data_IF_626295854222
#
_entry.id   IF_626295854222
#
_cell.length_a   1.000
_cell.length_b   1.000
_cell.length_c   1.000
_cell.angle_alpha   90.00
_cell.angle_beta   90.00
_cell.angle_gamma   90.00
#
_symmetry.space_group_name_H-M   'P 1'
#
loop_
_entity.id
_entity.type
_entity.pdbx_description
1 polymer ?
#
# COMPACT_ATOMS: atom_id res chain seq x y z
N UNK A 1 5.33 8.38 0.20
CA UNK A 1 6.45 8.10 -0.29
C UNK A 1 6.70 7.07 0.25
N UNK A 2 7.61 6.17 -0.83
CA UNK A 2 7.74 4.72 -1.08
C UNK A 2 8.97 4.77 -1.00
N UNK A 3 9.05 2.69 -0.26
CA UNK A 3 10.53 2.47 -0.25
C UNK A 3 10.72 2.09 -1.76
N UNK A 4 11.51 2.52 -2.64
CA UNK A 4 11.67 2.61 -4.25
C UNK A 4 12.70 1.29 -4.65
N UNK A 5 13.10 0.48 -3.54
CA UNK A 5 13.81 -0.78 -3.98
C UNK A 5 12.69 -1.95 -3.73
N UNK A 6 11.94 -1.70 -3.48
CA UNK A 6 10.88 -3.01 -3.08
C UNK A 6 9.82 -3.20 -4.80
N UNK A 7 10.03 -4.73 -5.03
CA UNK A 7 9.82 -4.84 -6.77
C UNK A 7 8.76 -4.36 -7.20
N UNK A 8 7.65 -4.86 -5.83
CA UNK A 8 5.93 -3.96 -6.89
C UNK A 8 6.29 -2.68 -7.21
N UNK A 9 7.42 -1.74 -6.48
CA UNK A 9 7.50 -0.07 -7.12
C UNK A 9 8.24 -0.26 -8.54
N UNK A 10 8.62 -1.42 -9.07
CA UNK A 10 9.37 -1.35 -10.28
C UNK A 10 9.14 -0.73 -11.54
N UNK A 11 9.69 0.46 -12.22
CA UNK A 11 8.87 1.34 -13.27
C UNK A 11 8.40 2.67 -12.78
N UNK A 12 8.09 2.76 -11.32
CA UNK A 12 7.65 3.73 -10.76
C UNK A 12 9.08 4.55 -10.40
N UNK A 13 9.42 6.05 -11.30
CA UNK A 13 10.64 6.84 -10.99
C UNK A 13 10.65 7.50 -9.74
N UNK A 14 9.27 8.13 -9.38
CA UNK A 14 8.95 9.23 -8.25
C UNK A 14 8.95 8.26 -7.03
N UNK A 15 9.15 9.03 -5.47
CA UNK A 15 9.25 8.69 -4.76
C UNK A 15 7.83 8.51 -4.21
N UNK A 16 6.80 9.47 -4.76
CA UNK A 16 5.39 9.96 -4.97
C UNK A 16 5.24 10.19 -6.05
N UNK A 17 3.71 9.27 -6.02
CA UNK A 17 2.46 8.69 -7.08
C UNK A 17 1.30 8.76 -6.37
N UNK A 18 0.39 9.24 -7.73
CA UNK A 18 -1.04 9.40 -7.12
C UNK A 18 -1.40 8.02 -7.81
N UNK A 19 -2.39 7.29 -6.55
CA UNK A 19 -3.20 6.00 -6.50
C UNK A 19 -5.18 6.56 -6.30
N UNK A 20 -5.92 5.84 -7.17
CA UNK A 20 -7.03 5.97 -6.90
C UNK A 20 -8.09 5.61 -5.26
N UNK A 21 -8.52 5.93 -4.63
CA UNK A 21 -8.87 5.73 -3.40
C UNK A 21 -10.73 6.41 -3.27
N UNK A 22 -11.04 4.73 -3.08
CA UNK A 22 -12.73 5.01 -3.24
C UNK A 22 -13.04 4.80 -1.50
N UNK A 23 -12.78 5.72 -0.55
CA UNK A 23 -13.29 6.17 0.76
C UNK A 23 -12.46 3.95 1.85
N UNK A 24 -11.94 3.13 1.03
CA UNK A 24 -11.49 2.37 1.29
C UNK A 24 -11.13 1.86 2.82
N UNK A 25 -10.73 1.30 3.56
CA UNK A 25 -10.31 1.49 5.11
C UNK A 25 -8.96 2.46 5.58
N UNK A 26 -8.53 3.23 6.15
CA UNK A 26 -7.40 3.70 6.30
C UNK A 26 -6.65 2.32 7.12
N UNK A 27 -5.56 1.91 7.18
CA UNK A 27 -5.14 1.14 8.39
C UNK A 27 -4.32 1.93 9.08
N UNK A 28 -4.95 0.99 10.05
CA UNK A 28 -4.17 1.20 11.89
C UNK A 28 -3.72 0.09 12.09
N UNK A 29 -2.48 0.04 12.85
CA UNK A 29 -1.74 -0.84 14.03
C UNK A 29 -2.85 -1.17 14.68
N UNK A 30 -2.65 -2.57 14.22
CA UNK A 30 -3.65 -3.63 15.49
C UNK A 30 -2.81 -3.97 16.91
N UNK A 31 -3.28 -4.14 17.81
CA UNK A 31 -3.05 -4.61 18.74
C UNK A 31 -2.57 -6.23 19.46
N UNK A 32 -2.80 -6.98 18.33
CA UNK A 32 -2.51 -8.47 18.17
C UNK A 32 -1.10 -8.69 18.33
N UNK A 33 -0.59 -9.80 19.14
CA UNK A 33 0.70 -10.47 19.02
C UNK A 33 0.75 -10.96 17.48
N UNK A 34 0.88 -10.17 16.45
CA UNK A 34 1.51 -10.47 15.14
C UNK A 34 2.65 -10.13 15.11
N UNK A 35 3.65 -11.02 14.08
CA UNK A 35 4.71 -10.28 13.54
C UNK A 35 4.77 -8.87 12.88
N UNK A 36 5.52 -8.30 13.20
CA UNK A 36 5.70 -6.57 12.60
C UNK A 36 5.49 -6.79 11.21
N UNK A 37 4.82 -5.89 10.67
CA UNK A 37 4.75 -5.82 8.80
C UNK A 37 5.78 -4.25 8.73
N UNK A 38 6.20 -4.48 7.33
CA UNK A 38 7.07 -3.40 6.74
C UNK A 38 5.45 -2.34 5.91
N UNK A 39 5.60 -0.99 6.36
CA UNK A 39 5.39 -0.34 5.61
C UNK A 39 5.84 0.10 4.23
N UNK A 40 5.40 -0.14 3.35
CA UNK A 40 6.26 0.47 2.11
C UNK A 40 5.63 1.29 1.78
N UNK A 41 4.81 2.16 1.32
CA UNK A 41 4.14 3.32 1.41
C UNK A 41 3.31 4.34 2.67
N UNK A 42 3.58 5.17 2.48
CA UNK A 42 2.28 6.23 2.93
C UNK A 42 1.76 6.94 2.44
N UNK A 43 -0.11 7.31 2.90
CA UNK A 43 -0.81 8.56 2.04
C UNK A 43 0.02 10.17 2.53
N UNK A 44 0.13 10.59 1.25
CA UNK A 44 0.66 12.13 1.45
C UNK A 44 0.06 13.21 1.40
N UNK A 45 -1.31 13.22 0.86
CA UNK A 45 -2.89 14.13 0.02
C UNK A 45 -4.05 13.32 1.28
N UNK A 46 -5.02 13.91 1.85
CA UNK A 46 -6.08 13.69 2.77
C UNK A 46 -7.14 13.58 2.06
N UNK A 47 -8.04 12.90 1.94
CA UNK A 47 -9.40 12.65 1.26
C UNK A 47 -10.75 12.49 1.97
N UNK A 48 -11.63 13.60 2.06
CA UNK A 48 -12.56 13.99 3.08
C UNK A 48 -14.02 13.70 2.07
N UNK A 49 -14.04 13.02 2.14
CA UNK A 49 -15.38 11.93 1.91
C UNK A 49 -16.20 11.59 2.55
N UNK A 50 -17.65 11.08 2.62
CA UNK A 50 -18.39 10.39 3.63
C UNK A 50 -18.05 10.48 5.11
N UNK A 51 -17.49 11.76 5.87
CA UNK A 51 -16.99 12.30 7.25
C UNK A 51 -16.26 12.00 7.55
N UNK A 52 -15.11 11.64 6.81
CA UNK A 52 -13.44 11.78 7.19
C UNK A 52 -13.46 13.29 7.65
N UNK A 53 -12.50 12.87 9.06
CA UNK A 53 -12.07 14.24 9.24
C UNK A 53 -10.90 14.62 8.29
N UNK A 54 -10.57 16.14 8.54
CA UNK A 54 -9.06 16.33 8.27
C UNK A 54 -8.19 16.35 8.81
N UNK A 55 -6.52 15.58 8.57
CA UNK A 55 -5.94 14.63 9.57
C UNK A 55 -5.83 13.13 9.10
N UNK A 56 -7.10 12.56 8.88
CA UNK A 56 -7.12 11.28 9.35
C UNK A 56 -5.90 10.36 8.50
N UNK A 57 -5.79 10.71 7.20
CA UNK A 57 -5.39 9.75 6.48
C UNK A 57 -3.75 10.28 6.03
N UNK A 58 -3.06 11.15 6.56
CA UNK A 58 -1.95 11.65 6.01
C UNK A 58 -1.11 11.23 7.11
N UNK A 59 0.20 10.62 6.62
CA UNK A 59 1.00 9.69 7.08
C UNK A 59 0.60 8.51 7.78
N UNK A 60 -0.59 8.10 7.10
CA UNK A 60 -0.93 6.59 7.44
C UNK A 60 -0.68 5.69 6.38
N UNK A 61 -0.31 4.15 6.86
CA UNK A 61 -0.29 3.19 5.66
C UNK A 61 -1.06 3.08 4.84
N UNK A 62 -0.16 3.11 3.59
CA UNK A 62 -1.10 3.31 2.03
C UNK A 62 -0.71 1.82 2.07
N UNK A 63 0.60 0.75 2.24
CA UNK A 63 1.09 0.10 1.57
C UNK A 63 1.79 -0.67 2.58
N UNK A 64 1.33 -1.91 2.60
CA UNK A 64 2.40 -3.04 3.52
C UNK A 64 2.50 -4.18 3.03
N UNK A 65 3.90 -4.29 3.53
CA UNK A 65 3.53 -6.51 3.56
C UNK A 65 4.04 -7.13 5.28
N UNK A 66 3.77 -8.07 5.30
CA UNK A 66 3.84 -8.93 6.18
C UNK A 66 4.22 -9.89 5.88
N UNK A 67 5.20 -10.91 6.91
CA UNK A 67 4.64 -12.49 7.25
C UNK A 67 4.01 -13.06 8.02
N UNK A 68 3.41 -13.79 7.26
CA UNK A 68 2.22 -14.97 8.09
C UNK A 68 2.30 -16.00 7.78
N UNK A 69 3.42 -16.86 8.92
CA UNK A 69 3.50 -18.53 9.28
C UNK A 69 4.88 -18.68 7.81
N UNK A 70 4.71 -19.55 6.52
CA UNK A 70 5.55 -19.22 5.13
C UNK A 70 5.18 -18.63 4.21
N UNK A 71 4.07 -17.63 4.58
CA UNK A 71 3.71 -16.82 3.48
C UNK A 71 4.23 -15.45 3.57
N UNK A 72 4.26 -14.44 2.02
CA UNK A 72 3.85 -13.17 2.31
C UNK A 72 2.83 -12.74 2.32
N UNK A 73 2.38 -11.45 2.77
CA UNK A 73 1.22 -10.75 2.52
C UNK A 73 1.56 -9.44 2.27
N UNK A 74 0.49 -8.79 0.96
CA UNK A 74 0.40 -7.32 0.49
C UNK A 74 -0.82 -6.77 0.59
N UNK A 75 -0.95 -5.79 1.29
CA UNK A 75 -2.08 -5.10 1.31
C UNK A 75 -1.73 -3.60 1.22
N UNK A 76 -3.02 -3.41 -0.38
CA UNK A 76 -3.21 -2.40 -0.66
C UNK A 76 -4.86 -1.26 0.18
N UNK A 77 -4.45 -0.41 0.38
CA UNK A 77 -5.35 0.45 0.94
C UNK A 77 -6.09 1.19 -0.34
N UNK A 78 -4.92 1.63 -1.13
CA UNK A 78 -5.60 2.43 -2.32
C UNK A 78 -5.75 1.08 -3.68
N UNK A 79 -6.12 1.50 -5.07
CA UNK A 79 -6.80 0.54 -5.94
C UNK A 79 -5.19 1.36 -6.60
N UNK A 80 -3.86 0.69 -7.31
CA UNK A 80 -3.10 0.66 -8.11
C UNK A 80 -4.11 -0.31 -9.42
N UNK A 81 -4.63 -0.89 -9.53
CA UNK A 81 -5.92 -1.81 -11.08
C UNK A 81 -6.58 -1.06 -11.20
N UNK A 82 -6.95 0.02 -10.67
CA UNK A 82 -7.94 1.13 -11.14
C UNK A 82 -7.49 2.60 -11.36
N UNK A 83 -6.11 2.59 -10.90
CA UNK A 83 -5.02 3.97 -11.32
C UNK A 83 -4.35 3.56 -12.71
N UNK A 84 -5.07 4.39 -13.81
CA UNK A 84 -4.24 4.54 -15.24
C UNK A 84 -2.99 4.59 -14.70
N UNK A 85 -1.98 3.28 -15.29
CA UNK A 85 -0.29 3.57 -15.50
C UNK A 85 0.13 2.80 -14.18
N UNK A 86 -0.54 1.99 -13.44
CA UNK A 86 -0.46 1.42 -12.52
C UNK A 86 -1.00 0.06 -11.80
N UNK A 87 -1.53 -0.52 -13.10
CA UNK A 87 -2.11 -1.65 -12.99
C UNK A 87 -1.52 -2.72 -12.57
N UNK A 88 -0.22 -2.79 -13.04
CA UNK A 88 0.88 -3.78 -13.65
C UNK A 88 1.59 -4.05 -12.07
N UNK A 89 1.13 -2.46 -10.72
CA UNK A 89 1.43 -2.91 -9.55
C UNK A 89 1.01 -4.24 -9.62
N UNK A 90 0.15 -4.41 -8.90
CA UNK A 90 -1.05 -5.53 -8.33
C UNK A 90 -0.48 -6.94 -9.16
N UNK A 91 0.15 -6.92 -10.51
CA UNK A 91 0.60 -8.11 -10.52
C UNK A 91 1.81 -8.53 -10.45
N UNK A 92 2.43 -7.68 -10.49
CA UNK A 92 4.06 -7.42 -9.40
C UNK A 92 4.15 -7.90 -8.46
N UNK A 93 2.96 -7.57 -7.18
CA UNK A 93 2.20 -7.82 -6.03
C UNK A 93 2.62 -9.06 -6.09
N UNK A 94 1.53 -9.97 -7.20
CA UNK A 94 1.11 -11.62 -7.20
C UNK A 94 2.50 -11.53 -7.61
N UNK A 95 3.35 -11.63 -8.25
CA UNK A 95 4.58 -12.21 -8.58
C UNK A 95 5.64 -12.56 -7.50
N UNK A 96 5.44 -11.33 -6.59
CA UNK A 96 6.36 -11.54 -5.53
C UNK A 96 6.13 -12.40 -4.70
N UNK A 97 4.68 -12.42 -4.09
CA UNK A 97 3.81 -12.90 -3.23
C UNK A 97 3.97 -14.65 -3.68
N UNK A 98 4.22 -14.76 -5.06
CA UNK A 98 4.43 -16.19 -5.00
C UNK A 98 5.80 -16.91 -5.51
N UNK A 99 6.84 -15.98 -4.94
CA UNK A 99 8.56 -16.40 -5.00
C UNK A 99 9.10 -15.91 -6.44
N UNK A 100 8.03 -15.15 -7.48
CA UNK A 100 9.22 -15.37 -8.85
C UNK A 100 9.28 -13.88 -8.93
N UNK A 101 10.68 -13.79 -8.65
CA UNK A 101 11.69 -12.20 -8.26
C UNK A 101 12.16 -12.28 -6.92
#
# INVERSE_FOLDING_TARGET
>A
EIKKAHPIFSGIKDETFELEYFSGPVLVPGDLPLPKYQELAVFRTDYHENGAKPGDMLGRTAILEARYKKGKVILFSPHPELTRGKELMLVRAVEYLAGEK
#
